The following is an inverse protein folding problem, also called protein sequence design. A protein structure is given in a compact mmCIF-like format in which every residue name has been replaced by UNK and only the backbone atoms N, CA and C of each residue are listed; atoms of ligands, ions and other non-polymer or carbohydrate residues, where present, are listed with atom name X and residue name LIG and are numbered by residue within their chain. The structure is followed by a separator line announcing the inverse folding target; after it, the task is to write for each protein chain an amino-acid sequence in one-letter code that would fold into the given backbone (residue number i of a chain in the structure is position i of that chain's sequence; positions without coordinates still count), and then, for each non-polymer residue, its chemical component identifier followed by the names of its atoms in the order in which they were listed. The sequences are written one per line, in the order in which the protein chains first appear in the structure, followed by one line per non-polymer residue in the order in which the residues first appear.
data_IF_346243089349
#
_entry.id   IF_346243089349
#
_cell.length_a   1.000
_cell.length_b   1.000
_cell.length_c   1.000
_cell.angle_alpha   90.00
_cell.angle_beta   90.00
_cell.angle_gamma   90.00
#
_symmetry.space_group_name_H-M   'P 1'
#
loop_
_entity.id
_entity.type
_entity.pdbx_description
1 polymer ?
#
# COMPACT_ATOMS: atom_id res chain seq x y z
N UNK A 1 10.97 16.79 -22.18
CA UNK A 1 10.32 16.71 -21.07
C UNK A 1 9.70 15.37 -20.63
N UNK A 2 10.11 14.20 -19.88
CA UNK A 2 9.57 13.35 -19.28
C UNK A 2 8.08 13.55 -18.83
N UNK A 3 7.14 13.10 -18.77
CA UNK A 3 5.68 13.88 -18.33
C UNK A 3 5.95 13.54 -16.76
N UNK A 4 5.52 13.83 -15.75
CA UNK A 4 5.85 13.77 -14.19
C UNK A 4 5.37 12.56 -14.07
N UNK A 5 4.17 11.73 -14.29
CA UNK A 5 3.32 10.97 -14.44
C UNK A 5 3.94 9.59 -14.56
N UNK A 6 4.73 9.15 -15.15
CA UNK A 6 5.36 8.57 -16.12
C UNK A 6 6.43 7.63 -14.56
N UNK A 7 7.28 8.79 -14.24
CA UNK A 7 8.19 8.52 -13.67
C UNK A 7 7.59 8.43 -12.40
N UNK A 8 6.26 8.85 -11.69
CA UNK A 8 5.99 8.92 -10.08
C UNK A 8 4.79 7.96 -10.03
N UNK A 9 4.15 7.49 -10.86
CA UNK A 9 3.28 6.76 -11.05
C UNK A 9 3.43 5.52 -11.08
N UNK A 10 2.63 4.55 -10.32
CA UNK A 10 2.67 2.98 -10.71
C UNK A 10 2.46 2.12 -12.32
N UNK A 11 3.15 2.10 -12.69
CA UNK A 11 3.19 1.07 -14.30
C UNK A 11 2.56 -0.84 -13.85
N UNK A 12 2.65 -1.37 -14.96
CA UNK A 12 2.13 -2.80 -14.65
C UNK A 12 2.92 -3.37 -14.24
N UNK A 13 4.30 -3.41 -14.12
CA UNK A 13 5.55 -3.90 -13.12
C UNK A 13 5.24 -3.31 -12.26
N UNK A 14 5.37 -2.20 -12.01
CA UNK A 14 5.17 -1.78 -10.67
C UNK A 14 4.63 -2.28 -9.83
N UNK A 15 3.06 -2.23 -10.34
CA UNK A 15 2.07 -2.73 -9.58
C UNK A 15 2.17 -4.75 -9.15
N UNK A 16 3.04 -5.17 -10.06
CA UNK A 16 3.32 -6.64 -10.19
C UNK A 16 4.51 -6.82 -8.92
N UNK A 17 5.60 -5.99 -8.81
CA UNK A 17 6.28 -5.96 -8.00
C UNK A 17 5.97 -5.81 -6.55
N UNK A 18 5.23 -5.11 -6.11
CA UNK A 18 4.23 -5.03 -5.13
C UNK A 18 3.27 -6.14 -4.57
N UNK A 19 3.34 -7.22 -5.33
CA UNK A 19 2.65 -8.27 -5.30
C UNK A 19 1.09 -8.07 -5.93
N UNK A 20 1.08 -6.98 -6.13
CA UNK A 20 -0.89 -7.07 -7.06
C UNK A 20 -1.01 -6.68 -8.53
N UNK A 21 -1.45 -8.19 -8.72
CA UNK A 21 -1.61 -8.84 -9.71
C UNK A 21 -2.91 -7.81 -10.94
N UNK A 22 -2.60 -6.19 -11.59
CA UNK A 22 -3.45 -6.17 -12.09
C UNK A 22 -3.64 -6.47 -13.87
N UNK A 23 -4.83 -6.51 -13.91
CA UNK A 23 -5.85 -7.39 -15.28
C UNK A 23 -5.31 -6.76 -16.56
N UNK A 24 -5.12 -5.42 -16.28
CA UNK A 24 -4.29 -4.80 -17.76
C UNK A 24 -3.33 -5.06 -18.20
N UNK A 25 -2.92 -4.76 -19.24
CA UNK A 25 -1.54 -4.90 -19.78
C UNK A 25 -1.22 -3.48 -20.32
N UNK A 26 -2.14 -2.47 -20.17
CA UNK A 26 -1.63 -0.76 -20.71
C UNK A 26 -0.54 -0.28 -19.26
N UNK A 27 0.50 0.09 -19.05
CA UNK A 27 0.91 1.16 -18.58
C UNK A 27 0.28 2.37 -18.21
N UNK A 28 -0.12 2.86 -19.30
CA UNK A 28 -1.09 4.29 -18.98
C UNK A 28 -2.14 3.98 -17.96
N UNK A 29 -3.31 3.12 -18.26
CA UNK A 29 -4.19 2.43 -17.50
C UNK A 29 -4.01 2.32 -16.31
N UNK A 30 -3.02 1.36 -15.81
CA UNK A 30 -2.04 1.03 -14.73
C UNK A 30 -1.96 2.38 -13.91
N UNK A 31 -1.31 3.33 -14.51
CA UNK A 31 -0.94 5.01 -13.89
C UNK A 31 -2.42 5.66 -13.61
N UNK A 32 -3.24 5.71 -14.67
CA UNK A 32 -4.49 6.14 -14.14
C UNK A 32 -5.09 5.75 -13.25
N UNK A 33 -5.16 4.52 -12.56
CA UNK A 33 -5.76 3.70 -11.62
C UNK A 33 -4.67 3.90 -10.32
N UNK A 34 -3.61 4.07 -10.34
CA UNK A 34 -2.42 4.74 -9.37
C UNK A 34 -2.61 5.98 -8.72
N UNK A 35 -3.13 6.59 -9.55
CA UNK A 35 -3.25 8.15 -9.13
C UNK A 35 -4.53 8.33 -9.14
N UNK A 36 -5.67 7.37 -9.11
CA UNK A 36 -7.42 7.52 -9.18
C UNK A 36 -7.30 6.70 -7.63
N UNK A 37 -6.15 6.05 -7.04
CA UNK A 37 -6.68 5.07 -6.01
C UNK A 37 -5.83 6.02 -4.68
N UNK A 38 -4.67 6.98 -5.23
CA UNK A 38 -4.07 8.02 -4.31
C UNK A 38 -4.44 9.13 -4.02
N UNK A 39 -6.06 9.53 -4.70
CA UNK A 39 -6.77 10.39 -4.76
C UNK A 39 -8.09 10.42 -3.70
N UNK A 40 -8.37 9.00 -4.07
CA UNK A 40 -9.16 8.13 -3.36
C UNK A 40 -9.11 7.87 -1.64
N UNK A 41 -7.41 7.24 -1.81
CA UNK A 41 -7.16 7.09 -0.35
C UNK A 41 -6.26 7.81 0.58
N UNK A 42 -6.57 9.26 -0.28
CA UNK A 42 -5.58 10.77 0.46
C UNK A 42 -4.23 10.40 0.03
N UNK A 43 -3.13 11.69 0.03
CA UNK A 43 -1.96 11.48 -1.09
C UNK A 43 -0.88 10.69 0.37
N UNK A 44 -1.57 10.24 0.76
CA UNK A 44 -0.38 9.71 2.20
C UNK A 44 0.29 8.13 1.88
N UNK A 45 1.28 8.17 1.95
CA UNK A 45 2.08 6.93 1.68
C UNK A 45 1.93 5.97 2.59
N UNK A 46 0.78 6.19 3.90
CA UNK A 46 0.74 5.68 5.05
C UNK A 46 -0.55 5.04 4.42
N UNK A 47 -1.23 5.69 4.00
CA UNK A 47 -2.88 5.09 4.00
C UNK A 47 -2.04 3.82 2.67
N UNK A 48 -1.89 4.26 2.24
CA UNK A 48 -1.24 2.92 0.57
C UNK A 48 -1.12 1.77 1.19
N UNK A 49 -0.20 1.77 2.03
CA UNK A 49 0.52 1.14 2.96
C UNK A 49 -0.75 -0.02 3.80
N UNK A 50 -1.22 0.96 4.37
CA UNK A 50 -2.53 0.21 5.31
C UNK A 50 -3.56 -0.02 4.43
N UNK A 51 -3.80 -0.32 3.24
CA UNK A 51 -4.30 -0.57 2.24
C UNK A 51 -3.99 -2.25 2.21
N UNK A 52 -2.70 -1.96 1.34
CA UNK A 52 -2.38 -3.22 1.02
C UNK A 52 -1.53 -4.16 2.09
N UNK A 53 -0.86 -3.74 3.30
CA UNK A 53 -0.91 -4.79 4.57
C UNK A 53 -2.51 -5.59 4.94
N UNK A 54 -3.78 -4.40 4.44
CA UNK A 54 -4.89 -4.82 5.66
C UNK A 54 -5.22 -5.84 4.44
N UNK A 55 -5.35 -5.58 3.08
CA UNK A 55 -5.78 -6.53 2.05
C UNK A 55 -4.88 -8.00 2.05
N UNK A 56 -3.73 -7.89 2.37
CA UNK A 56 -3.16 -9.54 2.14
C UNK A 56 -3.20 -10.13 3.50
N UNK A 57 -3.75 -9.44 5.20
CA UNK A 57 -4.32 -9.97 6.43
C UNK A 57 -5.69 -10.93 6.03
N UNK A 58 -6.31 -10.07 5.51
CA UNK A 58 -8.26 -10.89 4.63
C UNK A 58 -7.60 -11.86 3.62
N UNK A 59 -7.14 -11.26 2.74
CA UNK A 59 -6.91 -12.51 1.43
C UNK A 59 -6.26 -12.90 0.88
N UNK A 60 -4.47 -13.01 1.51
CA UNK A 60 -3.55 -13.60 0.77
C UNK A 60 -3.07 -14.42 1.35
N UNK A 61 -3.80 -15.08 2.74
CA UNK A 61 -3.33 -16.33 3.53
C UNK A 61 -1.69 -16.04 4.13
N UNK A 62 -1.29 -14.85 4.12
CA UNK A 62 0.00 -14.22 4.59
C UNK A 62 -0.81 -14.12 6.02
N UNK A 63 -0.02 -14.32 7.48
CA UNK A 63 0.08 -14.01 8.67
C UNK A 63 0.90 -13.64 9.66
N UNK A 64 1.08 -12.90 10.15
CA UNK A 64 2.06 -12.53 11.65
C UNK A 64 3.03 -13.83 11.86
N UNK A 65 2.03 -14.59 12.08
CA UNK A 65 2.97 -16.24 12.40
C UNK A 65 3.73 -16.82 11.29
N UNK A 66 3.16 -16.66 10.19
CA UNK A 66 3.92 -17.64 8.76
C UNK A 66 4.98 -16.94 8.12
N UNK A 67 4.59 -15.73 8.37
CA UNK A 67 5.52 -14.61 7.52
C UNK A 67 5.84 -13.65 8.53
N UNK A 68 7.30 -13.44 8.45
CA UNK A 68 8.11 -12.62 9.01
C UNK A 68 8.52 -11.05 8.93
N UNK A 69 8.72 -11.17 7.19
CA UNK A 69 8.29 -9.49 6.44
C UNK A 69 6.97 -8.95 6.29
N UNK A 70 5.92 -9.65 6.53
CA UNK A 70 4.41 -8.76 6.93
C UNK A 70 4.96 -8.67 8.05
N UNK A 71 5.39 -9.29 9.03
CA UNK A 71 5.41 -8.79 10.59
C UNK A 71 6.27 -7.68 10.77
N UNK A 72 7.34 -7.33 9.93
CA UNK A 72 8.38 -6.51 9.99
C UNK A 72 7.69 -5.10 8.69
N UNK A 73 6.45 -5.27 8.18
CA UNK A 73 6.30 -4.17 7.44
C UNK A 73 5.14 -3.80 7.72
N UNK A 74 4.15 -4.34 9.11
CA UNK A 74 3.32 -3.61 9.59
C UNK A 74 3.84 -2.82 11.26
N UNK A 75 5.18 -3.44 11.31
CA UNK A 75 5.70 -2.86 12.42
C UNK A 75 5.65 -1.88 12.23
N UNK A 76 7.23 -1.39 10.68
CA UNK A 76 7.36 -0.57 10.01
C UNK A 76 6.14 0.42 10.01
N UNK A 77 5.02 -0.02 9.30
CA UNK A 77 3.90 0.86 9.12
C UNK A 77 3.45 1.77 10.17
N UNK A 78 3.47 0.68 11.79
CA UNK A 78 3.01 1.80 12.80
C UNK A 78 3.75 2.70 13.35
N UNK A 79 5.28 2.46 13.30
CA UNK A 79 7.05 3.08 13.74
C UNK A 79 6.69 4.56 12.62
N UNK A 80 6.30 4.70 11.31
CA UNK A 80 6.11 5.27 10.31
C UNK A 80 4.76 6.45 10.68
N UNK A 81 3.81 5.28 11.12
CA UNK A 81 2.70 5.94 11.04
C UNK A 81 2.57 7.44 12.33
N UNK A 82 3.50 7.20 13.75
CA UNK A 82 3.46 7.33 14.69
C UNK A 82 4.50 8.66 14.32
N UNK A 83 5.43 8.76 13.64
CA UNK A 83 6.38 9.53 13.24
C UNK A 83 5.76 10.67 12.69
N UNK A 84 5.52 10.53 11.39
CA UNK A 84 4.87 11.12 10.36
C UNK A 84 3.48 11.37 10.83
N UNK A 85 2.93 10.78 10.64
CA UNK A 85 1.05 10.60 10.45
C UNK A 85 0.07 11.10 10.79
N UNK A 86 -0.52 11.75 10.52
CA UNK A 86 -1.85 12.42 10.55
C UNK A 86 -2.60 11.21 12.02
N UNK A 87 -3.08 12.41 12.70
CA UNK A 87 -3.71 11.46 13.86
C UNK A 87 -5.31 10.40 13.46
N UNK A 88 -5.43 10.53 11.72
CA UNK A 88 -6.36 9.86 11.12
C UNK A 88 -5.61 8.31 10.41
N UNK A 89 -4.70 8.77 10.19
CA UNK A 89 -3.49 7.73 9.78
C UNK A 89 -2.94 6.64 10.73
N UNK A 90 -2.65 7.56 11.76
CA UNK A 90 -2.15 6.37 13.47
C UNK A 90 -3.16 5.73 13.65
N UNK A 91 -4.79 6.20 13.62
CA UNK A 91 -5.45 5.22 14.03
C UNK A 91 -5.68 4.36 12.92
N UNK A 92 -5.61 3.96 11.35
CA UNK A 92 -6.04 3.11 10.58
C UNK A 92 -4.47 2.11 10.49
N UNK A 93 -3.64 2.67 11.23
CA UNK A 93 -2.10 1.79 11.10
C UNK A 93 -2.62 1.04 12.37
N UNK A 94 -2.98 1.19 13.59
CA UNK A 94 -2.70 0.59 14.90
C UNK A 94 -4.39 -0.32 14.25
N UNK A 95 -5.05 0.20 13.47
CA UNK A 95 -6.31 -0.95 13.15
C UNK A 95 -5.84 -1.93 12.22
N UNK A 96 -5.38 -2.12 11.34
CA UNK A 96 -4.62 -3.19 10.51
C UNK A 96 -3.60 -3.92 11.48
N UNK A 97 -2.70 -3.42 12.42
CA UNK A 97 -1.70 -4.16 13.04
C UNK A 97 -2.45 -4.83 14.27
N UNK A 98 -3.97 -4.55 14.57
CA UNK A 98 -4.68 -5.31 15.43
C UNK A 98 -5.74 -6.16 14.67
N UNK A 99 -5.83 -6.09 13.09
CA UNK A 99 -6.72 -7.10 12.85
C UNK A 99 -5.43 -7.97 12.28
N UNK A 100 -4.54 -8.06 11.96
CA UNK A 100 -3.64 -9.04 11.42
C UNK A 100 -2.70 -9.78 12.54
N UNK A 101 -2.98 -9.70 13.46
CA UNK A 101 -2.58 -10.08 15.13
C UNK A 101 -3.18 -11.33 15.28
#
# INVERSE_FOLDING_TARGET
MVEWYVENLRDCQAWKAEGIQISTSSNEAARLFDALLRQYVSWSELMSRVISLGLEAMGTGRSIRLDQNYQNDLEQLLKDAFKYGTVYEKNHAKAIHMFAN
#
